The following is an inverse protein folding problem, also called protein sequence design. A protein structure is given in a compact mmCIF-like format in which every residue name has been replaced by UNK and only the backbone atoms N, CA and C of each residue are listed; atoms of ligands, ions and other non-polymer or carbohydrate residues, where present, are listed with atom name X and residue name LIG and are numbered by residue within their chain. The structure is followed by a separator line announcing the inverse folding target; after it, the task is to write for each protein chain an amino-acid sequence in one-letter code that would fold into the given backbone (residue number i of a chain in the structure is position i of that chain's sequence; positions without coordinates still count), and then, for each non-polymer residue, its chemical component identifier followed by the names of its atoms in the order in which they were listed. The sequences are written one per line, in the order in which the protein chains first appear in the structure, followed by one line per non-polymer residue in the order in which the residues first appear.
data_IF_637857199021
#
_entry.id   IF_637857199021
#
_cell.length_a   1.000
_cell.length_b   1.000
_cell.length_c   1.000
_cell.angle_alpha   90.00
_cell.angle_beta   90.00
_cell.angle_gamma   90.00
#
_symmetry.space_group_name_H-M   'P 1'
#
loop_
_entity.id
_entity.type
_entity.pdbx_description
1 polymer ?
#
# COMPACT_ATOMS: atom_id res chain seq x y z
N UNK A 1 -10.84 6.50 0.02
CA UNK A 1 -9.74 6.16 0.19
C UNK A 1 -9.23 7.53 0.83
N UNK A 2 -8.07 7.38 2.06
CA UNK A 2 -7.44 8.32 2.40
C UNK A 2 -6.36 9.04 1.30
N UNK A 3 -5.48 8.22 0.81
CA UNK A 3 -4.50 8.77 -0.31
C UNK A 3 -5.08 8.01 -1.82
N UNK A 4 -4.97 8.86 -3.07
CA UNK A 4 -4.79 7.93 -4.19
C UNK A 4 -4.19 8.81 -4.56
N UNK A 5 -3.27 7.49 -5.59
CA UNK A 5 -2.04 7.89 -6.37
C UNK A 5 -2.82 7.18 -7.55
N UNK A 6 -2.77 7.52 -8.79
CA UNK A 6 -3.40 7.50 -10.19
C UNK A 6 -2.58 7.23 -11.39
N UNK A 7 -1.48 8.26 -11.17
CA UNK A 7 -0.13 8.60 -12.12
C UNK A 7 0.83 8.90 -11.30
N UNK A 8 2.53 9.01 -11.63
CA UNK A 8 3.57 9.96 -11.55
C UNK A 8 4.41 9.35 -11.04
N UNK A 9 5.50 9.76 -11.14
CA UNK A 9 7.06 9.40 -10.47
C UNK A 9 7.69 10.51 -9.37
N UNK A 10 8.65 10.15 -9.20
CA UNK A 10 9.43 10.17 -7.80
C UNK A 10 8.53 10.93 -6.24
N UNK A 11 7.86 10.45 -5.90
CA UNK A 11 6.18 10.73 -4.65
C UNK A 11 7.34 10.11 -3.52
N UNK A 12 6.89 10.78 -2.18
CA UNK A 12 6.58 9.91 -1.23
C UNK A 12 5.65 9.94 -0.16
N UNK A 13 5.34 9.18 0.65
CA UNK A 13 4.07 8.90 1.39
C UNK A 13 5.10 8.64 2.83
N UNK A 14 5.24 9.41 3.68
CA UNK A 14 6.01 9.41 4.77
C UNK A 14 5.98 10.04 6.10
N UNK A 15 6.02 9.68 7.28
CA UNK A 15 5.34 9.89 8.20
C UNK A 15 4.17 10.43 8.77
N UNK A 16 3.06 9.84 8.21
CA UNK A 16 1.66 10.04 8.41
C UNK A 16 1.10 8.93 9.50
N UNK A 17 -0.15 9.12 9.87
CA UNK A 17 -1.01 8.27 10.40
C UNK A 17 -2.52 8.38 9.72
N UNK A 18 -3.25 7.37 8.89
CA UNK A 18 -3.86 6.75 7.66
C UNK A 18 -4.70 5.70 8.81
N UNK A 19 -5.99 6.32 8.88
CA UNK A 19 -7.12 5.50 9.35
C UNK A 19 -8.32 5.98 8.54
N UNK A 20 -8.86 4.95 9.10
CA UNK A 20 -10.58 5.44 8.71
C UNK A 20 -11.66 5.22 7.38
N UNK A 21 -10.29 4.96 6.62
CA UNK A 21 -10.86 4.68 4.98
C UNK A 21 -11.82 3.50 5.00
N UNK A 22 -12.87 2.93 4.11
CA UNK A 22 -13.46 1.70 3.77
C UNK A 22 -12.48 0.92 3.50
N UNK A 23 -12.25 1.92 1.58
CA UNK A 23 -11.35 1.26 0.65
C UNK A 23 -10.06 0.60 0.67
N UNK A 24 -9.06 1.46 1.30
CA UNK A 24 -8.06 1.72 1.21
C UNK A 24 -7.44 2.68 1.95
N UNK A 25 -6.43 2.96 2.74
CA UNK A 25 -5.55 3.81 3.72
C UNK A 25 -4.64 4.50 2.18
N UNK A 26 -3.92 3.73 1.29
CA UNK A 26 -3.42 4.01 0.05
C UNK A 26 -3.86 3.27 -0.87
N UNK A 27 -4.77 3.85 -1.81
CA UNK A 27 -4.77 3.23 -3.40
C UNK A 27 -4.02 3.55 -4.38
N UNK A 28 -3.39 2.42 -5.11
CA UNK A 28 -2.17 3.06 -6.08
C UNK A 28 -2.81 2.60 -7.29
N UNK A 29 -3.12 2.93 -8.57
CA UNK A 29 -3.48 2.43 -9.51
C UNK A 29 -2.77 3.07 -10.45
N UNK A 30 -2.76 2.45 -12.13
CA UNK A 30 -2.62 3.09 -12.94
C UNK A 30 -3.94 4.04 -14.16
N UNK A 31 -4.43 4.10 -13.50
CA UNK A 31 -5.77 4.56 -14.64
C UNK A 31 -5.69 6.09 -15.41
N UNK A 32 -4.57 6.71 -15.10
CA UNK A 32 -4.58 7.74 -15.87
C UNK A 32 -2.70 7.74 -16.46
N UNK A 33 -2.41 6.78 -16.30
CA UNK A 33 -0.55 7.21 -16.56
C UNK A 33 0.04 6.45 -15.36
N UNK A 34 1.43 5.59 -16.19
CA UNK A 34 1.83 4.47 -15.01
C UNK A 34 2.53 5.35 -13.75
N UNK A 35 2.35 4.68 -12.77
CA UNK A 35 3.40 5.07 -11.41
C UNK A 35 4.51 4.53 -11.16
N UNK A 36 5.69 5.36 -11.07
CA UNK A 36 6.95 5.24 -10.97
C UNK A 36 7.76 5.63 -9.45
N UNK A 37 8.60 5.80 -9.30
CA UNK A 37 9.12 5.74 -7.90
C UNK A 37 8.34 6.14 -7.13
N UNK A 38 7.47 5.47 -6.45
CA UNK A 38 6.46 5.58 -5.46
C UNK A 38 7.31 5.17 -3.92
N UNK A 39 7.61 5.87 -3.06
CA UNK A 39 8.02 5.43 -2.01
C UNK A 39 6.84 5.42 -0.68
N UNK A 40 6.38 4.72 -0.05
CA UNK A 40 4.96 4.59 1.34
C UNK A 40 6.27 4.15 2.31
N UNK A 41 6.65 5.49 3.03
CA UNK A 41 7.88 4.73 4.49
C UNK A 41 7.33 5.52 5.45
N UNK A 42 7.42 4.61 6.74
CA UNK A 42 7.61 5.21 7.81
C UNK A 42 5.87 5.88 8.04
N UNK A 43 5.11 5.07 7.90
CA UNK A 43 3.53 5.70 8.23
C UNK A 43 2.70 4.68 9.55
N UNK A 44 1.94 5.25 9.87
CA UNK A 44 0.91 4.24 10.62
C UNK A 44 -0.39 4.02 10.01
N UNK A 45 -0.64 3.08 9.78
CA UNK A 45 -1.97 2.42 8.67
C UNK A 45 -2.71 1.70 8.97
N UNK A 46 -3.73 1.64 8.86
CA UNK A 46 -5.02 1.16 9.39
C UNK A 46 -6.48 0.89 8.74
N UNK A 47 -7.06 0.29 8.98
CA UNK A 47 -8.59 0.04 8.12
C UNK A 47 -8.25 -0.46 6.80
N UNK A 48 -9.70 0.47 6.03
CA UNK A 48 -9.81 0.01 4.83
C UNK A 48 -10.02 -1.48 4.57
N UNK A 49 -10.49 -2.41 3.38
CA UNK A 49 -10.42 -3.43 2.87
C UNK A 49 -8.99 -4.19 3.10
N UNK A 50 -8.10 -3.50 2.28
CA UNK A 50 -6.59 -3.73 2.75
C UNK A 50 -6.25 -2.40 2.93
N UNK A 51 -5.27 -2.11 3.69
CA UNK A 51 -5.17 -0.68 4.15
C UNK A 51 -4.45 -0.33 2.80
N UNK A 52 -3.44 -1.20 2.28
CA UNK A 52 -2.29 -0.65 0.87
C UNK A 52 -2.50 -1.45 0.01
N UNK A 53 -3.37 -0.76 -0.99
CA UNK A 53 -3.87 -1.24 -2.32
C UNK A 53 -3.39 -1.26 -3.57
N UNK A 54 -2.43 -1.36 -4.28
CA UNK A 54 -1.94 -1.78 -5.78
C UNK A 54 -2.69 -2.63 -6.04
N UNK A 55 -3.58 -1.94 -7.37
CA UNK A 55 -5.02 -2.40 -8.19
C UNK A 55 -4.26 -2.67 -9.58
N UNK A 56 -5.01 -3.50 -10.21
CA UNK A 56 -4.98 -3.72 -11.57
C UNK A 56 -5.12 -3.08 -12.46
N UNK A 57 -4.41 -3.35 -13.87
CA UNK A 57 -4.90 -2.03 -14.98
C UNK A 57 -4.04 -1.54 -15.36
N UNK A 58 -4.23 -1.06 -16.76
CA UNK A 58 -3.17 -0.22 -16.73
C UNK A 58 -1.69 0.08 -16.86
N UNK A 59 -1.10 1.05 -17.21
CA UNK A 59 0.38 1.00 -17.67
C UNK A 59 1.21 0.01 -16.14
N UNK A 60 2.47 0.12 -16.57
CA UNK A 60 3.38 -1.03 -15.19
C UNK A 60 3.62 0.33 -14.34
N UNK A 61 3.38 -0.70 -13.17
CA UNK A 61 4.41 0.44 -11.95
C UNK A 61 5.34 -0.09 -11.46
N UNK A 62 6.37 0.78 -11.73
CA UNK A 62 7.81 0.32 -11.17
C UNK A 62 8.34 1.11 -10.46
N UNK A 63 9.35 0.44 -9.19
CA UNK A 63 10.43 1.19 -8.18
C UNK A 63 9.33 1.78 -6.84
N UNK A 64 8.67 0.83 -6.95
CA UNK A 64 7.36 1.02 -5.76
C UNK A 64 8.32 0.10 -4.70
N UNK A 65 8.48 1.40 -3.43
CA UNK A 65 8.79 0.91 -2.08
C UNK A 65 8.34 1.06 -0.74
N UNK A 66 7.72 0.33 -0.20
CA UNK A 66 6.84 -0.06 1.19
C UNK A 66 7.60 -0.59 2.36
N UNK A 67 8.15 0.85 3.20
CA UNK A 67 9.07 0.21 4.06
C UNK A 67 8.70 0.87 5.36
N UNK A 68 8.96 0.03 6.20
CA UNK A 68 9.06 0.84 7.65
C UNK A 68 7.71 1.36 8.14
N UNK A 69 6.60 0.46 7.43
CA UNK A 69 5.24 0.80 8.11
C UNK A 69 5.00 0.20 9.02
N UNK A 70 4.27 0.67 10.01
CA UNK A 70 3.40 -0.43 11.25
C UNK A 70 1.83 -0.03 10.47
N UNK A 71 1.23 -1.39 11.01
CA UNK A 71 -0.14 -1.70 10.49
C UNK A 71 -1.15 -2.37 11.79
N UNK A 72 -1.81 -1.35 11.77
CA UNK A 72 -3.01 -1.91 12.97
C UNK A 72 -3.57 -3.22 11.91
N UNK A 73 -4.69 -3.57 12.64
CA UNK A 73 -5.24 -5.21 12.60
C UNK A 73 -6.71 -4.84 11.70
N UNK A 74 -7.17 -3.49 11.98
CA UNK A 74 -8.43 -3.33 11.74
C UNK A 74 -9.01 -3.12 10.11
N UNK A 75 -8.33 -4.11 9.44
CA UNK A 75 -8.25 -4.18 7.73
C UNK A 75 -10.19 -5.02 7.58
N UNK A 76 -11.14 -4.68 6.93
CA UNK A 76 -12.01 -5.66 6.71
C UNK A 76 -11.53 -6.90 6.40
N UNK A 77 -10.78 -6.87 5.54
CA UNK A 77 -10.28 -8.52 5.17
C UNK A 77 -8.98 -8.54 5.63
N UNK A 78 -9.26 -9.52 6.79
CA UNK A 78 -8.50 -9.90 7.74
C UNK A 78 -7.00 -10.00 7.75
N UNK A 79 -5.98 -9.62 8.00
CA UNK A 79 -4.79 -9.74 7.65
C UNK A 79 -4.05 -9.08 6.29
N UNK A 80 -5.08 -7.90 5.91
CA UNK A 80 -4.49 -7.42 4.81
C UNK A 80 -4.20 -6.03 4.78
N UNK A 81 -3.10 -6.10 5.20
CA UNK A 81 -2.11 -4.77 5.43
C UNK A 81 -2.02 -4.08 3.83
N UNK A 82 -1.15 -4.99 3.25
CA UNK A 82 -0.58 -4.90 1.97
C UNK A 82 -1.34 -5.59 0.47
N UNK A 83 -1.98 -5.26 -0.28
CA UNK A 83 -2.34 -6.17 -1.61
C UNK A 83 -1.88 -5.86 -2.90
N UNK A 84 -1.42 -6.77 -3.71
CA UNK A 84 -1.02 -6.52 -5.01
C UNK A 84 -1.53 -7.35 -5.69
N UNK A 85 -2.26 -6.39 -6.59
CA UNK A 85 -2.83 -7.53 -7.97
C UNK A 85 -1.86 -7.75 -9.18
N UNK A 86 -2.61 -8.61 -10.03
CA UNK A 86 -1.60 -8.96 -11.49
C UNK A 86 -0.55 -8.42 -11.92
N UNK A 87 -1.01 -7.13 -11.69
CA UNK A 87 0.49 -6.23 -13.04
C UNK A 87 0.39 -5.24 -11.90
N UNK A 88 0.76 -5.25 -10.74
CA UNK A 88 1.78 -4.02 -9.86
C UNK A 88 3.07 -5.13 -9.76
N UNK A 89 3.80 -4.16 -10.22
CA UNK A 89 4.98 -5.10 -10.18
C UNK A 89 5.68 -5.02 -9.67
N UNK A 90 7.35 -5.20 -9.38
CA UNK A 90 8.12 -4.57 -8.46
C UNK A 90 8.23 -3.77 -7.28
N UNK A 91 7.52 -4.79 -6.25
CA UNK A 91 7.05 -4.16 -5.55
C UNK A 91 7.80 -4.82 -4.01
N UNK A 92 8.53 -4.17 -3.69
CA UNK A 92 9.93 -4.56 -2.46
C UNK A 92 9.08 -4.32 -1.27
N UNK A 93 8.62 -4.50 0.00
CA UNK A 93 8.51 -4.72 1.15
C UNK A 93 9.65 -4.84 2.36
N UNK A 94 10.13 -3.73 2.51
CA UNK A 94 10.61 -4.71 3.72
C UNK A 94 10.53 -3.22 5.00
N UNK A 95 10.72 -4.18 6.67
CA UNK A 95 10.16 -3.89 7.84
C UNK A 95 9.21 -3.37 8.12
N UNK A 96 7.99 -3.42 7.32
CA UNK A 96 6.71 -3.22 7.78
C UNK A 96 6.22 -4.72 9.33
N UNK A 97 5.80 -4.14 9.60
CA UNK A 97 5.23 -4.88 10.87
C UNK A 97 3.71 -4.72 11.14
N UNK A 98 3.15 -5.42 11.65
CA UNK A 98 2.20 -5.18 12.62
C UNK A 98 2.09 -4.74 13.91
N UNK A 99 1.77 -3.41 13.74
CA UNK A 99 1.70 -3.17 15.65
C UNK A 99 1.21 -3.40 16.85
N UNK A 100 0.30 -4.50 16.67
CA UNK A 100 0.29 -5.35 17.84
C UNK A 100 1.44 -6.40 18.38
N UNK A 101 1.94 -6.96 17.68
CA UNK A 101 3.42 -7.70 18.30
C UNK A 101 4.44 -7.00 17.26
N UNK A 102 4.88 -6.23 16.56
CA UNK A 102 6.42 -6.41 15.54
C UNK A 102 6.09 -7.90 14.75
N UNK A 103 5.31 -8.53 14.56
CA UNK A 103 5.29 -9.55 13.60
C UNK A 103 5.60 -9.05 12.22
N UNK A 104 5.98 -9.46 11.32
CA UNK A 104 6.31 -9.20 10.14
C UNK A 104 4.98 -9.03 8.70
N UNK A 105 4.88 -8.17 8.21
CA UNK A 105 3.79 -8.03 7.21
C UNK A 105 4.12 -8.75 6.14
N UNK A 106 2.86 -9.56 5.78
CA UNK A 106 3.39 -10.17 4.48
C UNK A 106 2.24 -9.30 3.56
N UNK A 107 2.66 -9.70 2.23
CA UNK A 107 2.26 -9.07 0.90
C UNK A 107 0.98 -9.84 0.18
N UNK A 108 -0.24 -9.83 0.41
CA UNK A 108 -1.39 -10.79 -0.04
C UNK A 108 -1.58 -10.33 -1.64
N UNK A 109 -1.65 -11.55 -2.24
CA UNK A 109 -2.16 -11.41 -3.83
C UNK A 109 -3.28 -11.20 -4.30
N UNK A 110 -3.91 -10.45 -5.17
CA UNK A 110 -5.15 -10.75 -5.83
C UNK A 110 -5.01 -10.47 -6.86
N UNK A 111 -6.55 -11.09 -7.26
CA UNK A 111 -6.45 -11.56 -8.88
C UNK A 111 -6.39 -10.07 -9.55
#
# INVERSE_FOLDING_TARGET
DSMQVVAGSGMRIGGNTLMGARNAAVMVTQYVGPTNDLQINDNWIDNGACSVNFGSGGPYQSGIQVNNNRFGRAQIVADCAIIRRARSSDLRPVGNVWDSDDAPVSVSRGS
#
